data_IF_350696245239
#
_entry.id   IF_350696245239
#
_cell.length_a   1.000
_cell.length_b   1.000
_cell.length_c   1.000
_cell.angle_alpha   90.00
_cell.angle_beta   90.00
_cell.angle_gamma   90.00
#
_symmetry.space_group_name_H-M   'P 1'
#
loop_
_entity.id
_entity.type
_entity.pdbx_description
1 polymer ?
#
# COMPACT_ATOMS: atom_id res chain seq x y z
N UNK A 1 -28.00 -4.61 -1.62
CA UNK A 1 -27.49 -4.90 -2.87
C UNK A 1 -26.43 -6.57 -2.76
N UNK A 2 -26.80 -6.68 -3.78
CA UNK A 2 -25.57 -7.69 -3.95
C UNK A 2 -24.50 -7.49 -5.06
N UNK A 3 -23.32 -7.56 -3.91
CA UNK A 3 -21.68 -7.19 -5.07
C UNK A 3 -21.16 -8.35 -4.74
N UNK A 4 -20.42 -8.57 -6.46
CA UNK A 4 -19.78 -9.76 -6.79
C UNK A 4 -17.85 -9.25 -7.02
N UNK A 5 -17.15 -9.40 -5.62
CA UNK A 5 -15.83 -9.11 -5.75
C UNK A 5 -14.61 -10.33 -6.61
N UNK A 6 -13.85 -9.69 -7.47
CA UNK A 6 -13.21 -10.48 -8.51
C UNK A 6 -11.49 -9.74 -7.93
N UNK A 7 -10.83 -10.91 -7.54
CA UNK A 7 -9.45 -10.85 -7.46
C UNK A 7 -8.47 -11.92 -7.31
N UNK A 8 -7.57 -11.99 -8.02
CA UNK A 8 -6.82 -13.08 -8.24
C UNK A 8 -5.60 -12.96 -6.80
N UNK A 9 -5.53 -11.35 -6.51
CA UNK A 9 -4.58 -11.58 -5.05
C UNK A 9 -4.59 -12.02 -4.47
N UNK A 10 -3.59 -12.65 -3.52
CA UNK A 10 -3.17 -13.93 -2.95
C UNK A 10 -3.87 -13.12 -1.54
N UNK A 11 -4.62 -13.91 -1.02
CA UNK A 11 -5.29 -13.91 0.11
C UNK A 11 -4.49 -14.20 1.60
N UNK A 12 -3.35 -14.75 1.67
CA UNK A 12 -2.38 -15.03 2.22
C UNK A 12 -1.36 -13.54 2.31
N UNK A 13 -1.45 -12.40 3.78
CA UNK A 13 -0.35 -11.70 3.73
C UNK A 13 0.94 -11.75 3.32
N UNK A 14 1.73 -12.99 3.38
CA UNK A 14 2.69 -13.79 3.48
C UNK A 14 3.09 -13.48 1.65
N UNK A 15 2.38 -14.51 0.98
CA UNK A 15 2.35 -13.75 -0.72
C UNK A 15 1.72 -13.16 -1.25
N UNK A 16 0.77 -11.93 -0.79
CA UNK A 16 0.05 -10.94 -0.93
C UNK A 16 0.56 -9.53 -1.09
N UNK A 17 0.33 -8.76 -1.49
CA UNK A 17 0.41 -7.25 -1.12
C UNK A 17 -0.51 -6.43 -0.39
N UNK A 18 0.07 -5.14 0.18
CA UNK A 18 -1.39 -4.68 1.22
C UNK A 18 -2.72 -4.66 0.31
N UNK A 19 -2.52 -4.96 -1.12
CA UNK A 19 -4.02 -5.05 -2.03
C UNK A 19 -5.06 -5.69 -1.00
N UNK A 20 -4.74 -6.89 -0.75
CA UNK A 20 -5.80 -7.90 -0.48
C UNK A 20 -6.49 -7.38 0.68
N UNK A 21 -5.65 -6.85 1.78
CA UNK A 21 -5.65 -6.68 3.21
C UNK A 21 -6.71 -5.67 3.05
N UNK A 22 -6.67 -4.16 1.85
CA UNK A 22 -8.17 -3.44 1.61
C UNK A 22 -9.70 -3.97 1.12
N UNK A 23 -8.82 -4.88 0.57
CA UNK A 23 -9.97 -5.41 -0.11
C UNK A 23 -10.65 -6.44 0.71
N UNK A 24 -10.26 -7.07 1.91
CA UNK A 24 -10.88 -7.70 3.19
C UNK A 24 -11.53 -7.14 3.59
N UNK A 25 -11.07 -5.64 3.83
CA UNK A 25 -11.52 -4.46 4.93
C UNK A 25 -12.86 -3.84 4.68
N UNK A 26 -13.13 -3.57 3.09
CA UNK A 26 -13.89 -2.94 2.22
C UNK A 26 -14.94 -4.07 2.29
N UNK A 27 -14.92 -5.60 2.08
CA UNK A 27 -16.01 -6.14 1.62
C UNK A 27 -16.47 -6.25 3.57
N UNK A 28 -15.97 -5.91 4.34
CA UNK A 28 -16.46 -6.41 5.70
C UNK A 28 -17.11 -5.40 6.47
N UNK A 29 -16.79 -4.18 5.77
CA UNK A 29 -17.03 -2.74 5.81
C UNK A 29 -18.60 -2.25 5.10
N UNK A 30 -18.65 -3.00 3.90
CA UNK A 30 -19.69 -3.10 3.38
C UNK A 30 -20.49 -4.11 3.60
N UNK A 31 -20.33 -5.66 4.17
CA UNK A 31 -21.30 -5.97 4.80
C UNK A 31 -22.16 -5.79 6.05
N UNK A 32 -21.78 -4.35 6.82
CA UNK A 32 -21.61 -3.90 8.18
C UNK A 32 -23.14 -3.44 7.72
N UNK A 33 -22.90 -2.28 6.62
CA UNK A 33 -23.96 -1.72 5.88
C UNK A 33 -24.85 -2.11 5.55
N UNK A 34 -25.34 -3.65 5.59
CA UNK A 34 -26.39 -4.76 4.74
C UNK A 34 -26.16 -5.23 3.73
N UNK A 35 -24.40 -4.83 2.82
CA UNK A 35 -24.88 -5.25 1.40
C UNK A 35 -24.11 -6.93 1.54
N UNK A 36 -24.68 -7.78 0.58
CA UNK A 36 -24.23 -8.67 0.52
C UNK A 36 -23.03 -9.11 -0.21
N UNK A 37 -21.71 -9.50 0.16
CA UNK A 37 -20.49 -9.73 -0.86
C UNK A 37 -19.74 -10.77 -0.74
N UNK A 38 -20.42 -11.76 -2.44
CA UNK A 38 -19.41 -12.61 -2.25
C UNK A 38 -17.73 -12.24 -3.49
N UNK A 39 -16.64 -13.37 -2.59
CA UNK A 39 -15.93 -12.70 -3.14
C UNK A 39 -14.90 -13.73 -4.08
N UNK A 40 -14.44 -13.78 -5.39
CA UNK A 40 -14.54 -14.85 -6.29
C UNK A 40 -12.71 -14.87 -6.38
N UNK A 41 -11.90 -15.74 -6.31
CA UNK A 41 -10.40 -15.99 -5.97
C UNK A 41 -10.13 -16.89 -7.17
N UNK A 42 -9.03 -17.03 -7.45
CA UNK A 42 -8.37 -17.93 -8.44
C UNK A 42 -8.92 -19.66 -7.26
N UNK A 43 -9.08 -20.95 -8.27
CA UNK A 43 -9.31 -21.68 -7.49
C UNK A 43 -7.58 -22.65 -7.15
N UNK A 44 -6.90 -22.69 -8.13
CA UNK A 44 -5.61 -22.66 -8.55
C UNK A 44 -4.67 -22.25 -8.49
N UNK A 45 -3.84 -22.28 -7.87
CA UNK A 45 -2.24 -21.92 -7.58
C UNK A 45 -1.30 -22.03 -8.75
N UNK A 46 -0.64 -21.06 -9.08
CA UNK A 46 0.36 -21.04 -9.87
C UNK A 46 1.41 -20.70 -9.91
N UNK A 47 2.61 -21.41 -10.11
CA UNK A 47 4.33 -20.61 -9.88
C UNK A 47 4.53 -19.50 -10.46
N UNK A 48 4.34 -19.50 -11.26
CA UNK A 48 4.14 -17.55 -12.46
C UNK A 48 2.53 -16.93 -12.17
N UNK A 49 2.82 -16.36 -11.40
CA UNK A 49 1.36 -15.50 -10.82
C UNK A 49 1.06 -14.41 -11.91
N UNK A 50 1.54 -13.92 -13.03
CA UNK A 50 0.73 -13.81 -13.90
C UNK A 50 -0.46 -14.71 -14.82
N UNK A 51 0.26 -16.07 -15.06
CA UNK A 51 -0.11 -17.06 -15.56
C UNK A 51 -1.87 -17.56 -15.00
N UNK A 52 -1.27 -17.46 -13.31
CA UNK A 52 -2.74 -17.72 -12.39
C UNK A 52 -3.26 -16.66 -12.72
N UNK A 53 -3.36 -15.16 -12.93
CA UNK A 53 -4.19 -14.14 -13.03
C UNK A 53 -5.09 -14.57 -14.48
N UNK A 54 -4.05 -14.70 -15.56
CA UNK A 54 -4.29 -14.95 -17.05
C UNK A 54 -5.94 -15.97 -16.94
N UNK A 55 -5.34 -17.01 -16.32
CA UNK A 55 -6.37 -18.41 -15.93
C UNK A 55 -7.38 -18.49 -15.10
N UNK A 56 -7.41 -17.32 -14.01
CA UNK A 56 -8.56 -17.24 -13.35
C UNK A 56 -9.62 -16.19 -13.93
N UNK A 57 -8.88 -15.19 -14.97
CA UNK A 57 -9.87 -14.32 -15.68
C UNK A 57 -10.13 -14.83 -16.64
N UNK A 58 -9.51 -16.47 -17.46
CA UNK A 58 -10.68 -17.37 -18.42
C UNK A 58 -11.92 -17.83 -17.93
N UNK A 59 -11.74 -18.43 -16.73
CA UNK A 59 -12.36 -19.34 -16.09
C UNK A 59 -14.09 -18.01 -15.79
N UNK A 60 -13.52 -16.97 -15.31
CA UNK A 60 -15.18 -16.03 -15.13
C UNK A 60 -16.06 -15.57 -16.10
N UNK A 61 -16.92 -16.34 -15.39
CA UNK A 61 -18.40 -16.13 -16.30
C UNK A 61 -19.64 -14.71 -16.07
N UNK A 62 -19.87 -14.23 -16.85
CA UNK A 62 -20.56 -13.80 -16.70
C UNK A 62 -21.45 -13.62 -14.80
N UNK A 63 -22.31 -13.00 -14.39
CA UNK A 63 -22.68 -12.49 -13.20
C UNK A 63 -24.07 -12.83 -13.52
N UNK A 64 -24.84 -13.95 -13.09
CA UNK A 64 -26.52 -14.26 -12.79
C UNK A 64 -26.43 -13.58 -11.30
N UNK A 65 -27.09 -12.74 -11.08
CA UNK A 65 -28.05 -12.44 -9.33
C UNK A 65 -27.12 -11.82 -8.85
N UNK A 66 -26.22 -10.84 -9.29
CA UNK A 66 -25.68 -9.84 -8.74
C UNK A 66 -25.94 -8.64 -9.11
N UNK A 67 -26.15 -7.32 -8.60
CA UNK A 67 -26.76 -6.35 -8.44
C UNK A 67 -25.40 -5.65 -9.47
N UNK A 68 -24.09 -5.98 -9.26
CA UNK A 68 -23.06 -5.29 -9.38
C UNK A 68 -21.59 -5.92 -9.39
N UNK A 69 -20.61 -6.04 -10.11
CA UNK A 69 -19.37 -6.84 -10.40
C UNK A 69 -18.09 -6.06 -10.06
N UNK A 70 -17.41 -6.16 -9.17
CA UNK A 70 -16.55 -5.09 -8.99
C UNK A 70 -15.18 -6.41 -9.34
N UNK A 71 -14.63 -5.54 -10.47
CA UNK A 71 -13.03 -6.01 -10.70
C UNK A 71 -11.67 -5.14 -10.12
N UNK A 72 -10.69 -5.96 -9.60
CA UNK A 72 -9.64 -4.98 -8.82
C UNK A 72 -8.61 -5.60 -9.75
N UNK A 73 -7.93 -4.31 -10.42
CA UNK A 73 -6.61 -4.29 -10.85
C UNK A 73 -6.98 -4.80 -12.39
N UNK A 74 -6.34 -6.11 -13.15
CA UNK A 74 -6.42 -6.35 -14.35
C UNK A 74 -8.17 -7.69 -14.24
N UNK A 75 -8.68 -7.93 -12.77
CA UNK A 75 -9.39 -8.84 -12.77
C UNK A 75 -10.52 -8.46 -12.89
N UNK A 76 -11.41 -9.42 -14.17
CA UNK A 76 -12.69 -9.01 -14.56
C UNK A 76 -12.35 -8.53 -15.86
N UNK A 77 -11.09 -8.37 -16.41
CA UNK A 77 -11.14 -7.88 -17.66
C UNK A 77 -11.80 -8.59 -19.15
N UNK A 78 -12.19 -9.41 -18.85
CA UNK A 78 -12.79 -10.63 -20.03
C UNK A 78 -14.32 -10.44 -20.05
N UNK A 79 -14.89 -10.12 -18.54
CA UNK A 79 -16.57 -9.60 -18.68
C UNK A 79 -17.02 -8.04 -18.30
N UNK A 80 -16.03 -7.11 -18.27
CA UNK A 80 -15.84 -5.97 -18.58
C UNK A 80 -16.87 -5.32 -19.09
N UNK A 81 -17.75 -5.75 -20.03
CA UNK A 81 -18.37 -5.11 -21.06
C UNK A 81 -20.10 -5.17 -20.56
N UNK A 82 -20.20 -6.12 -19.29
CA UNK A 82 -21.39 -6.54 -18.42
C UNK A 82 -21.99 -5.26 -17.87
N UNK A 83 -23.29 -5.47 -17.87
CA UNK A 83 -23.80 -4.29 -17.05
C UNK A 83 -23.62 -4.14 -16.07
N UNK A 84 -23.45 -3.17 -15.34
CA UNK A 84 -22.93 -3.13 -13.65
C UNK A 84 -21.66 -3.59 -13.13
N UNK A 85 -20.78 -3.42 -14.63
CA UNK A 85 -19.23 -3.90 -14.16
C UNK A 85 -18.44 -2.69 -14.12
N UNK A 86 -17.51 -3.00 -12.56
CA UNK A 86 -16.62 -1.83 -12.32
C UNK A 86 -15.15 -1.96 -11.73
N UNK A 87 -14.28 -1.32 -12.95
CA UNK A 87 -12.92 -1.84 -12.74
C UNK A 87 -12.21 -0.52 -11.13
N UNK A 88 -11.88 -1.22 -10.81
CA UNK A 88 -11.52 -0.69 -9.07
C UNK A 88 -10.07 -1.16 -9.16
N UNK A 89 -9.48 0.08 -8.91
CA UNK A 89 -7.76 0.24 -9.35
C UNK A 89 -7.46 0.16 -7.69
N UNK A 90 -6.42 -0.55 -7.34
CA UNK A 90 -5.75 -0.60 -6.20
C UNK A 90 -3.96 -0.02 -6.56
N UNK A 91 -3.71 0.19 -7.85
CA UNK A 91 -2.77 0.84 -7.98
C UNK A 91 -2.65 1.27 -9.96
N UNK A 92 -1.67 1.42 -10.54
CA UNK A 92 -1.61 1.38 -11.54
C UNK A 92 -0.76 0.48 -12.02
N UNK A 93 -0.50 -0.74 -12.86
CA UNK A 93 0.30 -1.66 -12.80
C UNK A 93 1.03 -1.24 -14.05
N UNK A 94 0.72 -0.40 -14.95
CA UNK A 94 1.75 0.54 -16.29
C UNK A 94 2.80 1.22 -15.56
N UNK A 95 2.11 2.30 -14.20
CA UNK A 95 3.07 3.30 -14.09
C UNK A 95 4.38 1.80 -13.10
N UNK A 96 3.78 0.75 -12.63
CA UNK A 96 4.61 0.11 -11.79
C UNK A 96 5.93 -0.96 -12.38
N UNK A 97 5.25 -1.30 -13.54
CA UNK A 97 5.89 -1.85 -14.65
C UNK A 97 7.28 -1.17 -14.98
N UNK A 98 7.14 0.31 -14.97
CA UNK A 98 8.36 1.46 -15.01
C UNK A 98 9.55 0.68 -14.22
N UNK A 99 9.45 0.33 -13.04
CA UNK A 99 10.43 -0.30 -12.40
C UNK A 99 10.91 -1.25 -12.22
N UNK A 100 10.22 -2.28 -13.00
CA UNK A 100 10.71 -3.68 -13.20
C UNK A 100 11.91 -3.80 -14.02
N UNK A 101 12.30 -5.15 -14.09
CA UNK A 101 13.45 -5.19 -15.14
C UNK A 101 13.35 -6.69 -15.86
N UNK A 102 13.92 -6.85 -16.78
CA UNK A 102 13.71 -8.68 -16.96
C UNK A 102 12.45 -9.20 -17.27
N UNK A 103 12.07 -10.42 -16.96
CA UNK A 103 11.20 -10.70 -16.89
C UNK A 103 9.75 -10.90 -16.26
N UNK A 104 10.27 -9.66 -14.61
CA UNK A 104 8.96 -9.33 -14.00
C UNK A 104 8.45 -7.90 -14.91
N UNK A 105 9.24 -7.39 -15.76
CA UNK A 105 8.80 -6.46 -16.57
C UNK A 105 8.05 -7.26 -17.85
N UNK A 106 8.52 -7.82 -18.23
CA UNK A 106 7.64 -8.59 -19.42
C UNK A 106 6.12 -9.10 -19.15
N UNK A 107 5.98 -9.72 -17.81
CA UNK A 107 5.07 -10.42 -17.37
C UNK A 107 4.03 -9.09 -16.73
N UNK A 108 4.43 -8.50 -16.09
CA UNK A 108 3.77 -7.08 -15.54
C UNK A 108 3.22 -6.76 -17.12
N UNK A 109 4.00 -6.52 -18.20
CA UNK A 109 3.27 -5.61 -19.43
C UNK A 109 2.08 -6.60 -19.59
N UNK A 110 2.43 -7.41 -19.78
CA UNK A 110 0.96 -8.33 -20.13
C UNK A 110 -0.02 -8.04 -19.41
N UNK A 111 -0.17 -8.02 -18.29
CA UNK A 111 -0.71 -7.64 -16.96
C UNK A 111 -1.79 -6.19 -16.91
N UNK A 112 -0.11 -5.16 -17.01
CA UNK A 112 -0.84 -3.99 -17.52
C UNK A 112 -1.55 -3.78 -18.75
N UNK A 113 -1.56 -4.42 -20.08
CA UNK A 113 -2.63 -4.68 -21.30
C UNK A 113 -3.77 -5.30 -20.85
N UNK A 114 -3.49 -5.83 -19.74
CA UNK A 114 -5.03 -6.74 -19.43
C UNK A 114 -5.58 -5.66 -18.42
N UNK A 115 -5.66 -5.05 -17.45
CA UNK A 115 -6.16 -3.40 -16.54
C UNK A 115 -6.35 -2.49 -17.92
N UNK A 116 -5.29 -2.09 -18.57
CA UNK A 116 -6.06 -0.93 -19.92
C UNK A 116 -7.41 -1.82 -20.48
N UNK A 117 -7.29 -3.19 -20.80
CA UNK A 117 -8.66 -3.03 -21.46
C UNK A 117 -9.97 -3.55 -20.16
N UNK A 118 -9.41 -4.07 -19.06
CA UNK A 118 -10.43 -3.80 -17.87
C UNK A 118 -11.17 -2.10 -17.92
N UNK A 119 -10.28 -1.25 -17.50
CA UNK A 119 -10.67 0.29 -17.41
C UNK A 119 -11.67 0.48 -18.63
N UNK A 120 -10.94 0.41 -19.57
CA UNK A 120 -11.63 0.94 -21.05
C UNK A 120 -12.89 0.03 -21.24
N UNK A 121 -13.26 -0.75 -20.99
CA UNK A 121 -14.52 -2.00 -21.14
C UNK A 121 -15.52 -1.61 -19.89
N UNK A 122 -15.11 -1.43 -18.55
CA UNK A 122 -15.83 -1.50 -17.78
C UNK A 122 -16.95 -0.19 -17.59
N UNK A 123 -18.11 -0.12 -16.72
CA UNK A 123 -18.74 0.97 -16.91
C UNK A 123 -18.71 2.18 -16.41
N UNK A 124 -17.83 1.51 -15.21
CA UNK A 124 -17.09 2.49 -14.23
C UNK A 124 -15.83 2.42 -14.04
N UNK A 125 -14.84 3.08 -13.41
CA UNK A 125 -13.60 3.12 -13.16
C UNK A 125 -13.58 3.73 -11.62
N UNK A 126 -12.76 2.83 -10.42
CA UNK A 126 -12.53 3.78 -9.67
C UNK A 126 -10.75 3.75 -9.04
N UNK A 127 -10.38 4.62 -8.62
CA UNK A 127 -8.90 4.74 -8.53
C UNK A 127 -8.91 5.15 -7.05
N UNK A 128 -7.87 4.70 -6.69
CA UNK A 128 -7.89 4.90 -5.16
C UNK A 128 -6.95 6.51 -4.79
N UNK A 129 -6.29 6.90 -5.56
CA UNK A 129 -5.78 8.94 -5.47
C UNK A 129 -6.20 9.43 -6.61
N UNK A 130 -6.13 10.73 -6.74
CA UNK A 130 -6.06 11.45 -7.17
C UNK A 130 -4.67 11.34 -8.34
N UNK A 131 -3.59 10.75 -7.94
CA UNK A 131 -2.61 10.50 -8.38
C UNK A 131 -3.02 9.00 -9.57
N UNK A 132 -3.37 8.23 -8.92
CA UNK A 132 -3.82 6.84 -9.79
C UNK A 132 -4.75 6.97 -10.72
N UNK A 133 -6.07 8.46 -10.77
CA UNK A 133 -6.91 8.55 -11.61
C UNK A 133 -6.48 9.26 -12.82
N UNK A 134 -5.38 10.14 -12.40
CA UNK A 134 -4.25 10.82 -13.07
C UNK A 134 -3.44 9.58 -14.52
N UNK A 135 -3.03 8.67 -13.53
CA UNK A 135 -2.43 7.86 -14.22
C UNK A 135 -2.73 6.84 -15.02
N UNK A 136 -4.30 6.67 -14.94
CA UNK A 136 -4.68 6.07 -15.98
C UNK A 136 -5.37 6.25 -16.49
N UNK A 137 -5.57 7.84 -16.81
CA UNK A 137 -6.23 8.45 -17.88
C UNK A 137 -4.91 8.71 -18.79
N UNK A 138 -3.62 8.99 -18.52
CA UNK A 138 -2.44 9.30 -19.21
C UNK A 138 -1.89 7.66 -19.61
N UNK A 139 -1.63 7.09 -18.82
CA UNK A 139 -1.16 5.58 -19.70
C UNK A 139 -2.06 4.82 -20.33
N UNK A 140 -3.20 4.80 -19.83
CA UNK A 140 -4.11 3.99 -20.78
C UNK A 140 -5.03 4.91 -21.50
N UNK A 141 -5.62 6.00 -22.23
CA UNK A 141 -6.09 6.57 -22.98
C UNK A 141 -7.94 6.94 -22.02
N UNK A 142 -7.84 6.51 -20.93
CA UNK A 142 -9.60 6.61 -20.73
C UNK A 142 -9.74 8.58 -20.64
N UNK A 143 -10.56 9.07 -21.54
CA UNK A 143 -11.02 9.68 -21.83
C UNK A 143 -12.15 10.19 -20.51
N UNK A 144 -12.84 9.32 -19.87
CA UNK A 144 -13.37 9.57 -18.52
C UNK A 144 -12.74 10.04 -17.48
N UNK A 145 -13.25 10.89 -16.33
CA UNK A 145 -12.35 11.01 -15.12
C UNK A 145 -12.95 9.97 -14.14
N UNK A 146 -11.66 8.60 -13.46
CA UNK A 146 -12.15 7.65 -12.60
C UNK A 146 -12.75 8.41 -11.32
N UNK A 147 -13.18 7.80 -10.47
CA UNK A 147 -13.83 8.39 -9.50
C UNK A 147 -12.85 8.09 -8.41
N UNK A 148 -12.90 8.71 -7.30
CA UNK A 148 -11.43 8.66 -6.56
C UNK A 148 -12.71 8.03 -5.19
N UNK A 149 -12.02 6.99 -4.78
CA UNK A 149 -12.01 6.20 -3.40
C UNK A 149 -10.83 6.35 -3.06
N UNK A 150 -10.29 6.51 -1.43
CA UNK A 150 -9.35 5.83 -1.45
C UNK A 150 -9.03 4.53 -0.75
N UNK A 151 -7.84 4.28 0.16
CA UNK A 151 -7.72 2.96 0.77
C UNK A 151 -8.56 3.30 2.07
N UNK A 152 -8.59 2.26 3.02
CA UNK A 152 -9.22 2.14 4.08
C UNK A 152 -8.55 1.43 5.11
N UNK A 153 -8.82 1.79 6.12
CA UNK A 153 -8.05 1.15 7.72
C UNK A 153 -9.35 0.72 8.38
N UNK A 154 -9.21 -0.36 9.26
CA UNK A 154 -10.15 -0.22 10.27
C UNK A 154 -9.54 0.32 11.50
N UNK A 155 -9.54 1.07 11.55
CA UNK A 155 -9.06 2.48 13.04
C UNK A 155 -9.54 1.62 14.19
N UNK A 156 -10.77 1.24 14.48
CA UNK A 156 -11.32 0.58 15.67
C UNK A 156 -10.14 -0.73 16.03
N UNK A 157 -10.12 -1.53 15.24
CA UNK A 157 -9.46 -2.45 15.69
C UNK A 157 -8.24 -2.53 15.66
N UNK A 158 -7.53 -1.66 14.86
CA UNK A 158 -5.93 -0.85 15.46
C UNK A 158 -5.73 0.07 16.45
N UNK A 159 -6.85 0.85 16.67
CA UNK A 159 -6.73 1.22 18.31
C UNK A 159 -6.85 0.24 19.05
N UNK A 160 -7.69 -0.40 19.51
CA UNK A 160 -7.77 -1.65 20.08
C UNK A 160 -6.38 -2.99 20.28
N UNK A 161 -5.99 -2.92 19.05
CA UNK A 161 -4.52 -3.57 18.89
C UNK A 161 -3.23 -2.92 19.74
N UNK A 162 -3.32 -1.62 19.44
CA UNK A 162 -2.25 -0.82 19.72
C UNK A 162 -2.48 -0.20 21.37
N UNK A 163 -3.74 -0.78 21.69
CA UNK A 163 -3.98 -0.67 23.33
C UNK A 163 -3.56 -1.51 23.71
N UNK A 164 -3.86 -2.73 23.29
CA UNK A 164 -3.80 -4.26 24.51
C UNK A 164 -2.16 -4.65 24.06
N UNK A 165 -0.98 -4.02 23.49
CA UNK A 165 0.31 -4.13 23.15
C UNK A 165 1.02 -4.00 24.58
N UNK A 166 2.29 -4.65 24.54
CA UNK A 166 2.86 -4.20 26.09
C UNK A 166 4.07 -3.14 25.22
N UNK A 167 4.33 -2.70 27.14
CA UNK A 167 5.43 -1.49 26.54
C UNK A 167 6.52 -1.67 25.56
N UNK A 168 6.75 -0.78 24.44
CA UNK A 168 7.84 -0.76 23.85
C UNK A 168 9.22 -1.40 23.91
N UNK A 169 9.63 -2.11 23.22
CA UNK A 169 11.18 -2.85 23.66
C UNK A 169 12.25 -1.98 23.07
N UNK A 170 11.92 -0.50 22.87
CA UNK A 170 12.82 0.37 22.01
C UNK A 170 13.58 1.30 23.39
N UNK A 171 13.33 1.26 24.68
CA UNK A 171 13.82 1.97 25.39
C UNK A 171 15.19 2.61 25.15
N UNK A 172 15.10 3.84 24.98
CA UNK A 172 16.52 4.22 24.68
C UNK A 172 16.98 4.73 23.32
N UNK A 173 16.40 3.76 22.57
CA UNK A 173 16.43 4.13 21.38
C UNK A 173 15.71 4.87 20.26
N UNK A 174 16.10 5.09 19.06
CA UNK A 174 15.47 5.93 18.21
C UNK A 174 15.44 5.21 16.81
N UNK A 175 14.08 4.56 16.83
CA UNK A 175 13.86 3.56 15.86
C UNK A 175 13.05 4.35 14.67
N UNK A 176 13.56 4.26 13.60
CA UNK A 176 13.11 4.25 12.20
C UNK A 176 12.51 3.01 11.66
N UNK A 177 11.58 2.92 11.66
CA UNK A 177 10.26 1.76 10.51
C UNK A 177 10.25 2.14 9.44
N UNK A 178 10.47 0.58 8.92
CA UNK A 178 9.94 0.74 7.49
C UNK A 178 9.16 -0.08 7.10
N UNK A 179 8.05 -0.23 6.36
CA UNK A 179 7.28 -1.33 6.15
C UNK A 179 6.22 -1.63 4.79
N UNK A 180 6.69 -2.63 4.15
CA UNK A 180 6.16 -3.21 3.02
C UNK A 180 7.13 -4.35 2.24
N UNK A 181 6.47 -4.61 1.36
CA UNK A 181 6.75 -5.60 0.14
C UNK A 181 8.63 -4.53 -0.64
N UNK A 182 9.33 -5.78 -0.53
CA UNK A 182 11.24 -4.90 -0.83
C UNK A 182 10.75 -5.22 -2.36
N UNK A 183 9.92 -4.43 -3.08
CA UNK A 183 10.78 -4.31 -4.49
C UNK A 183 11.20 -3.08 -4.69
N UNK A 184 11.72 -2.74 -6.03
CA UNK A 184 12.86 -1.63 -6.30
C UNK A 184 12.13 -0.57 -6.25
N UNK A 185 10.68 -0.24 -6.47
CA UNK A 185 9.90 1.43 -6.29
C UNK A 185 10.00 1.52 -4.91
N UNK A 186 10.16 1.08 -3.89
CA UNK A 186 10.30 1.03 -2.67
C UNK A 186 11.48 1.37 -1.85
N UNK A 187 12.25 1.89 -2.59
CA UNK A 187 13.83 2.11 -2.38
C UNK A 187 14.44 2.54 -0.95
N UNK A 188 14.27 1.36 -0.49
CA UNK A 188 14.63 0.91 1.04
C UNK A 188 16.05 0.64 1.02
N UNK A 189 16.83 0.57 -0.26
CA UNK A 189 18.38 1.61 -0.55
C UNK A 189 18.60 2.62 -0.37
N UNK A 190 18.09 3.42 -0.78
CA UNK A 190 18.10 5.12 -0.03
C UNK A 190 17.71 4.89 1.22
N UNK A 191 17.11 4.22 1.90
CA UNK A 191 17.20 4.18 3.78
C UNK A 191 18.41 4.06 4.56
N UNK A 192 18.72 2.92 3.68
CA UNK A 192 20.01 2.31 3.87
C UNK A 192 21.20 2.83 4.06
N UNK A 193 21.50 3.76 2.81
CA UNK A 193 22.32 5.14 2.86
C UNK A 193 22.16 5.74 3.66
N UNK A 194 20.76 6.42 3.54
CA UNK A 194 20.20 7.52 4.67
C UNK A 194 20.94 6.73 6.15
N UNK A 195 20.92 6.15 6.74
CA UNK A 195 21.41 5.44 7.89
C UNK A 195 22.78 5.42 8.04
N UNK A 196 23.49 5.47 7.32
CA UNK A 196 24.70 5.50 7.15
C UNK A 196 25.31 7.06 7.15
N UNK A 197 24.85 7.53 7.14
CA UNK A 197 24.91 9.19 7.53
C UNK A 197 24.03 9.43 8.96
N UNK A 198 23.26 9.03 9.61
CA UNK A 198 22.45 9.43 10.56
C UNK A 198 23.42 8.30 11.66
N UNK A 199 23.99 7.10 11.98
CA UNK A 199 24.41 6.85 12.90
C UNK A 199 25.82 7.52 13.48
N UNK A 200 26.28 8.71 12.67
CA UNK A 200 27.18 9.26 13.03
C UNK A 200 26.58 10.91 13.84
N UNK A 201 25.19 10.73 13.58
CA UNK A 201 24.27 12.00 13.91
C UNK A 201 23.30 11.74 15.49
N UNK A 202 22.83 10.31 14.75
CA UNK A 202 21.91 9.51 15.83
C UNK A 202 22.30 8.50 16.98
N UNK A 203 23.24 8.67 17.88
CA UNK A 203 24.16 7.75 18.57
C UNK A 203 23.09 5.99 19.15
N UNK A 204 21.95 6.77 19.56
CA UNK A 204 21.15 5.43 19.56
C UNK A 204 20.17 4.98 18.10
N UNK A 205 20.23 5.85 17.30
CA UNK A 205 19.60 5.03 15.72
C UNK A 205 19.57 3.40 15.81
N UNK A 206 18.38 2.71 15.70
CA UNK A 206 17.97 1.80 15.04
C UNK A 206 16.70 2.22 13.79
N UNK A 207 16.75 1.04 12.79
CA UNK A 207 16.79 1.04 11.84
C UNK A 207 15.69 -0.49 11.73
N UNK A 208 14.25 -0.69 11.72
CA UNK A 208 13.85 -1.66 11.50
C UNK A 208 13.18 -1.83 9.64
N UNK A 209 13.04 -2.77 9.08
CA UNK A 209 12.65 -3.26 8.32
C UNK A 209 11.77 -4.21 8.07
N UNK A 210 10.35 -3.91 7.75
CA UNK A 210 9.54 -5.58 7.99
C UNK A 210 8.94 -5.81 6.42
N UNK A 211 9.10 -6.57 6.10
CA UNK A 211 8.41 -6.93 4.84
C UNK A 211 9.33 -7.90 4.31
N UNK A 212 8.76 -8.69 3.18
CA UNK A 212 9.64 -9.28 2.17
C UNK A 212 9.65 -9.15 0.76
N UNK A 213 10.59 -9.49 -0.33
CA UNK A 213 10.25 -9.16 -1.74
C UNK A 213 11.48 -9.87 -2.54
N UNK A 214 11.32 -9.37 -4.01
CA UNK A 214 12.61 -9.89 -4.71
C UNK A 214 13.85 -8.62 -4.40
N UNK A 215 13.53 -8.29 -3.86
CA UNK A 215 14.84 -7.10 -3.49
C UNK A 215 15.71 -7.28 -2.10
N UNK A 216 15.03 -8.20 -1.66
CA UNK A 216 15.83 -8.78 -0.22
C UNK A 216 16.93 -9.07 -0.17
N UNK A 217 17.02 -10.25 -0.67
CA UNK A 217 18.66 -10.53 -0.50
C UNK A 217 19.77 -9.27 -1.17
N UNK A 218 19.19 -8.55 -2.22
CA UNK A 218 20.46 -7.40 -2.33
C UNK A 218 20.12 -6.40 -1.59
N UNK A 219 19.69 -6.54 -0.89
CA UNK A 219 19.47 -5.08 0.03
C UNK A 219 19.91 -5.90 1.79
N UNK A 220 19.73 -6.75 1.60
CA UNK A 220 20.78 -7.07 3.04
C UNK A 220 22.33 -7.17 2.63
N UNK A 221 22.39 -7.70 1.38
CA UNK A 221 23.84 -7.72 0.86
C UNK A 221 24.50 -6.29 0.77
N UNK A 222 23.69 -5.00 0.30
CA UNK A 222 24.03 -3.66 0.85
C UNK A 222 23.82 -3.35 1.75
N UNK A 223 23.35 -3.99 2.94
CA UNK A 223 23.99 -3.52 4.04
C UNK A 223 24.88 -3.27 5.13
N UNK A 224 25.36 -4.89 4.35
CA UNK A 224 26.65 -5.62 4.70
C UNK A 224 27.62 -4.84 4.16
N UNK A 225 27.84 -4.64 3.39
CA UNK A 225 28.78 -3.54 2.46
C UNK A 225 28.84 -1.82 2.93
N UNK A 226 27.60 -1.79 3.37
CA UNK A 226 27.66 -0.37 4.43
C UNK A 226 27.64 -0.57 5.63
N UNK A 227 27.96 -1.71 5.70
CA UNK A 227 28.92 -1.49 7.91
C UNK A 227 27.73 -1.23 8.23
N UNK A 228 26.20 -1.78 8.60
CA UNK A 228 25.16 -1.36 8.98
C UNK A 228 24.50 -2.57 9.97
N UNK A 229 25.79 -2.77 10.22
CA UNK A 229 25.16 -4.65 11.39
C UNK A 229 24.93 -3.67 12.93
N UNK A 230 24.44 -3.82 13.68
CA UNK A 230 23.65 -3.51 14.90
C UNK A 230 22.69 -1.88 14.79
N UNK A 231 22.91 -1.54 13.39
CA UNK A 231 21.79 -0.21 13.04
C UNK A 231 20.76 -0.78 12.23
N UNK A 232 20.76 -1.65 11.45
CA UNK A 232 19.50 -2.01 10.85
C UNK A 232 19.62 -3.20 10.84
N UNK A 233 17.77 -4.07 10.71
CA UNK A 233 17.00 -4.68 11.35
C UNK A 233 16.47 -5.32 10.43
N UNK A 234 16.32 -6.30 9.26
CA UNK A 234 15.33 -6.80 8.64
C UNK A 234 14.33 -7.82 9.46
N UNK A 235 13.49 -7.72 9.53
CA UNK A 235 12.61 -8.25 10.62
C UNK A 235 11.66 -9.80 9.30
N UNK A 236 12.00 -9.70 7.91
CA UNK A 236 11.23 -10.07 7.32
C UNK A 236 9.68 -10.31 7.51
N UNK A 237 8.80 -11.31 6.79
CA UNK A 237 7.56 -11.36 7.29
C UNK A 237 6.93 -11.57 8.80
N UNK A 238 6.27 -10.36 9.28
CA UNK A 238 5.99 -10.60 10.66
C UNK A 238 4.36 -10.83 10.60
N UNK A 239 3.87 -11.04 11.97
CA UNK A 239 2.34 -11.62 12.24
C UNK A 239 2.14 -9.94 12.01
N UNK A 240 0.49 -10.04 12.34
CA UNK A 240 0.20 -8.69 12.77
C UNK A 240 -0.14 -7.79 14.02
N UNK A 241 -0.08 -9.12 15.11
CA UNK A 241 0.29 -8.71 16.23
C UNK A 241 2.29 -7.86 16.52
N UNK A 242 2.89 -8.92 15.74
CA UNK A 242 4.19 -8.10 15.99
C UNK A 242 4.76 -6.91 14.56
N UNK A 243 3.35 -6.46 14.04
CA UNK A 243 3.61 -5.44 12.78
C UNK A 243 2.88 -4.22 14.09
N UNK A 244 1.93 -4.08 14.41
CA UNK A 244 1.69 -3.54 15.52
C UNK A 244 2.55 -2.93 16.84
N UNK A 245 3.27 -4.08 17.30
CA UNK A 245 4.23 -3.56 17.89
C UNK A 245 5.73 -2.80 17.77
N UNK A 246 6.01 -3.30 16.22
CA UNK A 246 6.41 -2.21 15.48
C UNK A 246 6.14 -0.90 15.30
N UNK A 247 5.02 -0.96 15.06
CA UNK A 247 4.51 0.89 14.72
C UNK A 247 4.48 0.99 16.07
N UNK A 248 4.17 0.13 17.33
CA UNK A 248 3.76 1.17 18.47
C UNK A 248 5.44 1.58 18.72
N UNK A 249 6.37 0.61 19.23
CA UNK A 249 7.78 1.19 19.01
C UNK A 249 8.56 1.96 18.15
N UNK A 250 8.51 2.18 17.29
CA UNK A 250 8.52 3.20 15.96
C UNK A 250 8.74 4.93 16.82
N UNK A 251 9.79 5.55 16.62
CA UNK A 251 9.59 6.87 16.96
C UNK A 251 9.08 7.50 15.45
N UNK A 252 9.76 7.20 14.32
CA UNK A 252 9.51 7.89 13.10
C UNK A 252 9.41 6.63 11.99
N UNK A 253 8.08 6.85 11.50
CA UNK A 253 8.19 6.05 10.44
C UNK A 253 8.52 5.87 8.66
N UNK A 254 9.34 5.76 8.23
CA UNK A 254 9.90 6.10 6.63
C UNK A 254 9.44 5.40 5.51
N UNK A 255 9.04 6.16 4.69
CA UNK A 255 8.35 5.65 3.33
C UNK A 255 9.50 6.41 2.20
N UNK A 256 10.44 5.97 1.64
CA UNK A 256 11.08 6.24 1.11
C UNK A 256 10.62 6.13 -0.42
N UNK A 257 9.75 5.29 -1.17
CA UNK A 257 9.11 4.92 -2.16
C UNK A 257 8.81 6.45 -3.28
N UNK A 258 8.78 5.86 -4.20
CA UNK A 258 9.55 7.01 -5.62
C UNK A 258 7.94 6.32 -6.33
N UNK A 259 7.33 5.48 -5.92
CA UNK A 259 5.79 5.22 -6.62
C UNK A 259 5.01 3.93 -5.36
N UNK A 260 3.49 4.64 -5.52
CA UNK A 260 2.81 4.24 -4.35
C UNK A 260 1.45 5.03 -5.10
N UNK A 261 0.57 3.65 -5.24
CA UNK A 261 -0.74 3.99 -5.86
C UNK A 261 -1.44 4.46 -4.66
N UNK A 262 -1.27 4.73 -3.45
CA UNK A 262 -2.32 5.10 -2.18
C UNK A 262 -1.02 4.93 -0.94
N UNK A 263 -0.18 3.71 -0.15
CA UNK A 263 0.23 3.53 0.98
C UNK A 263 -0.43 3.15 1.81
N UNK A 264 -1.35 2.30 1.88
CA UNK A 264 -1.82 1.89 3.36
C UNK A 264 -1.57 1.77 4.86
N UNK A 265 0.14 1.53 4.09
CA UNK A 265 1.07 1.10 5.45
C UNK A 265 1.14 3.23 6.58
N UNK A 266 0.92 3.98 5.25
CA UNK A 266 1.09 5.77 5.46
C UNK A 266 -0.35 5.14 6.52
N UNK A 267 -1.47 5.12 6.30
CA UNK A 267 -2.54 4.86 6.81
C UNK A 267 -2.78 4.16 8.34
N UNK A 268 -1.35 2.83 8.64
CA UNK A 268 -1.33 2.35 9.64
C UNK A 268 -0.35 2.94 10.61
N UNK A 269 0.77 3.52 10.05
CA UNK A 269 1.56 4.50 10.97
C UNK A 269 0.96 5.79 11.54
N UNK A 270 -0.21 7.16 10.74
CA UNK A 270 -1.01 7.30 11.09
C UNK A 270 -2.12 6.67 11.82
N UNK A 271 -2.57 5.59 11.98
CA UNK A 271 -3.35 5.15 13.17
C UNK A 271 -2.52 5.21 14.38
N UNK A 272 -1.21 4.46 14.50
CA UNK A 272 0.14 4.48 15.31
C UNK A 272 -0.03 5.88 16.18
N UNK A 273 -0.01 7.35 15.33
CA UNK A 273 0.29 8.40 16.00
C UNK A 273 1.63 8.55 15.38
N UNK A 274 1.90 7.89 14.53
CA UNK A 274 3.60 8.59 13.99
C UNK A 274 4.01 9.61 13.49
N UNK A 275 5.15 10.15 13.69
CA UNK A 275 5.36 10.81 12.50
C UNK A 275 5.92 10.56 11.51
N UNK A 276 5.71 11.14 10.27
CA UNK A 276 6.48 10.71 9.12
C UNK A 276 7.44 11.05 8.38
N UNK A 277 8.26 10.46 7.90
CA UNK A 277 9.36 10.76 6.97
C UNK A 277 9.26 10.05 5.64
N UNK A 278 8.62 10.45 4.74
CA UNK A 278 8.62 9.83 3.31
C UNK A 278 9.17 10.94 1.72
N UNK A 279 9.01 10.19 1.11
CA UNK A 279 9.32 11.26 -0.84
C UNK A 279 7.96 11.81 -1.23
N UNK A 280 8.38 13.30 -1.79
CA UNK A 280 7.87 13.55 -2.48
C UNK A 280 7.06 13.36 -4.07
N UNK A 281 6.65 12.43 -4.19
CA UNK A 281 5.98 11.45 -5.11
C UNK A 281 4.80 10.14 -5.43
N UNK A 282 4.26 10.13 -6.26
CA UNK A 282 2.82 9.60 -6.42
C UNK A 282 2.11 10.31 -5.74
N UNK A 283 1.37 9.13 -4.69
CA UNK A 283 0.20 9.74 -4.25
C UNK A 283 0.67 9.89 -2.86
N UNK A 284 1.77 9.74 -2.59
CA UNK A 284 2.33 9.75 -0.89
C UNK A 284 1.87 11.42 -0.11
N UNK A 285 2.10 12.34 -1.10
CA UNK A 285 2.21 13.70 -0.64
C UNK A 285 0.13 14.07 -0.83
N UNK A 286 -0.42 13.47 -1.31
CA UNK A 286 -2.01 13.42 -1.16
C UNK A 286 -2.61 12.93 0.08
N UNK A 287 -1.68 11.80 0.32
CA UNK A 287 -2.14 10.74 1.46
C UNK A 287 -1.60 11.56 3.03
N UNK A 288 -0.17 11.94 2.73
CA UNK A 288 0.16 12.46 4.10
C UNK A 288 0.62 13.78 3.59
N UNK A 289 -0.23 15.01 3.89
CA UNK A 289 0.52 16.23 3.70
C UNK A 289 1.11 17.12 4.70
N UNK A 290 0.92 16.26 5.36
CA UNK A 290 1.82 16.75 7.76
C UNK A 290 2.73 15.99 7.66
N UNK A 291 3.40 15.26 6.56
CA UNK A 291 4.68 14.37 7.12
C UNK A 291 5.98 15.34 6.74
N UNK A 292 7.28 14.90 6.93
CA UNK A 292 8.58 15.31 6.39
C UNK A 292 8.22 14.98 4.88
N UNK A 293 8.25 16.07 3.79
CA UNK A 293 8.29 15.17 2.72
C UNK A 293 9.53 15.36 2.09
N UNK A 294 10.38 14.54 1.72
CA UNK A 294 11.61 14.96 0.79
C UNK A 294 11.62 14.36 -0.68
N UNK A 295 12.41 15.11 -1.33
CA UNK A 295 12.83 14.93 -2.52
C UNK A 295 12.99 13.27 -2.81
N UNK A 296 12.77 12.74 -3.64
CA UNK A 296 12.76 11.09 -3.97
C UNK A 296 14.21 11.06 -4.71
N UNK A 297 15.04 9.33 -4.25
CA UNK A 297 16.11 9.24 -4.77
C UNK A 297 17.77 10.11 -3.47
N UNK A 298 17.03 10.83 -2.66
CA UNK A 298 18.00 11.35 -2.34
C UNK A 298 18.31 11.39 -0.72
N UNK A 299 19.45 10.31 -0.50
CA UNK A 299 19.69 9.50 0.63
C UNK A 299 20.27 10.80 1.84
N UNK A 300 20.77 11.84 1.30
CA UNK A 300 21.38 13.02 2.43
C UNK A 300 19.80 13.43 2.98
N UNK A 301 19.04 13.87 1.87
CA UNK A 301 17.95 14.83 1.78
C UNK A 301 17.07 13.48 3.03
N UNK A 302 16.79 12.15 2.76
CA UNK A 302 16.23 11.62 4.12
C UNK A 302 16.64 11.41 5.28
N UNK A 303 17.87 11.22 5.12
CA UNK A 303 18.48 11.14 6.54
C UNK A 303 18.34 12.32 7.35
N UNK A 304 18.36 14.06 6.13
CA UNK A 304 18.17 15.31 6.83
C UNK A 304 16.69 15.71 7.70
N UNK A 305 15.75 14.77 6.79
CA UNK A 305 14.24 14.61 6.78
C UNK A 305 14.05 13.71 8.49
N UNK A 306 14.84 12.88 8.36
CA UNK A 306 14.44 11.88 9.83
C UNK A 306 15.38 12.29 10.61
N UNK A 307 16.67 13.60 10.58
CA UNK A 307 17.71 13.98 12.07
C UNK A 307 16.45 15.04 12.14
N UNK A 308 15.74 15.67 11.46
CA UNK A 308 15.16 16.93 11.86
C UNK A 308 14.20 16.60 12.61
N UNK A 309 13.43 15.31 12.55
CA UNK A 309 12.11 14.98 13.59
C UNK A 309 12.95 14.34 14.95
N UNK A 310 14.42 13.90 14.95
CA UNK A 310 14.69 13.35 16.23
C UNK A 310 14.76 14.63 16.96
N UNK A 311 15.39 15.99 16.43
CA UNK A 311 16.24 16.59 17.14
C UNK A 311 14.93 18.08 17.56
N UNK A 312 13.69 17.70 17.18
CA UNK A 312 12.58 18.39 17.22
C UNK A 312 11.10 17.30 17.77
N UNK A 313 11.23 17.13 19.17
CA UNK A 313 10.24 16.62 19.67
C UNK A 313 9.11 17.35 19.42
N UNK A 314 8.75 18.32 19.63
CA UNK A 314 7.25 19.21 19.08
C UNK A 314 6.77 19.17 17.95
N UNK A 315 7.73 19.52 16.87
CA UNK A 315 7.38 18.72 15.63
C UNK A 315 7.12 17.61 15.19
N UNK A 316 7.82 16.45 15.90
CA UNK A 316 7.17 14.83 15.89
C UNK A 316 5.50 14.98 16.56
N UNK A 317 5.38 15.55 18.23
CA UNK A 317 3.76 15.60 18.20
C UNK A 317 2.93 16.36 16.98
N UNK A 318 3.47 17.33 16.87
CA UNK A 318 2.52 17.83 15.89
C UNK A 318 2.46 16.91 14.72
N UNK A 319 3.11 16.61 13.97
CA UNK A 319 2.79 15.35 12.88
C UNK A 319 1.93 14.50 13.65
N UNK A 320 2.80 13.62 14.71
CA UNK A 320 1.58 12.64 15.39
C UNK A 320 -0.40 13.22 15.13
N UNK A 321 -0.01 14.20 16.09
CA UNK A 321 -1.39 14.89 15.91
C UNK A 321 -2.61 14.99 14.93
N UNK A 322 -1.44 15.48 13.73
CA UNK A 322 -2.32 16.04 12.53
C UNK A 322 -2.55 14.33 11.50
N UNK A 323 -1.88 13.59 11.67
CA UNK A 323 -1.70 12.03 10.97
C UNK A 323 -2.66 11.59 11.79
N UNK A 324 -3.28 11.49 12.90
CA UNK A 324 -4.07 10.66 13.95
C UNK A 324 -5.38 11.66 13.84
N UNK A 325 -5.43 13.19 13.20
CA UNK A 325 -6.71 13.20 12.55
C UNK A 325 -7.30 13.58 11.56
N UNK A 326 -5.68 12.76 10.82
CA UNK A 326 -6.70 12.55 8.99
C UNK A 326 -7.00 11.72 8.63
N UNK A 327 -6.16 10.73 9.36
CA UNK A 327 -6.66 9.13 9.35
C UNK A 327 -8.17 8.53 9.61
N UNK A 328 -8.90 9.65 10.49
CA UNK A 328 -10.45 9.84 10.66
C UNK A 328 -10.87 9.47 9.17
N UNK A 329 -10.54 10.15 8.19
CA UNK A 329 -11.07 9.98 6.69
C UNK A 329 -11.01 8.71 5.87
N UNK A 330 -10.31 8.17 6.44
CA UNK A 330 -9.69 6.57 5.98
C UNK A 330 -10.28 5.48 6.40
N UNK A 331 -11.17 6.11 7.48
CA UNK A 331 -11.60 5.13 8.09
C UNK A 331 -12.65 3.97 7.53
N UNK A 332 -12.61 2.70 7.90
CA UNK A 332 -13.54 1.59 6.79
C UNK A 332 -15.05 1.87 6.73
N UNK A 333 -15.73 2.41 7.90
CA UNK A 333 -17.28 2.90 7.50
C UNK A 333 -17.50 4.15 6.98
N UNK A 334 -16.31 4.80 6.84
CA UNK A 334 -16.41 6.23 5.85
C UNK A 334 -16.32 5.81 4.71
N UNK A 335 -14.82 4.95 4.17
CA UNK A 335 -14.91 4.69 2.72
C UNK A 335 -15.46 3.68 2.27
N UNK A 336 -16.32 3.11 3.15
CA UNK A 336 -17.48 2.03 2.41
C UNK A 336 -18.40 2.64 2.12
N UNK A 337 -19.28 3.68 2.50
CA UNK A 337 -20.12 4.27 1.72
C UNK A 337 -19.46 5.36 0.86
N UNK A 338 -18.32 5.80 0.79
CA UNK A 338 -18.38 6.80 -0.14
C UNK A 338 -18.24 5.48 -1.04
N UNK A 339 -17.79 4.42 -1.37
CA UNK A 339 -17.52 3.02 -2.24
C UNK A 339 -19.09 3.00 -2.52
N UNK A 340 -20.27 2.71 -1.63
CA UNK A 340 -21.31 2.88 -1.93
C UNK A 340 -21.78 3.84 -3.14
N UNK A 341 -22.15 5.27 -2.96
CA UNK A 341 -21.73 6.40 -3.67
C UNK A 341 -21.28 6.11 -5.18
N UNK A 342 -20.17 5.60 -5.01
CA UNK A 342 -19.68 5.71 -6.58
C UNK A 342 -19.47 4.17 -7.01
N UNK A 343 -20.65 2.93 -6.52
CA UNK A 343 -21.06 2.20 -7.60
C UNK A 343 -22.70 2.55 -7.66
N UNK A 344 -23.23 3.79 -7.03
CA UNK A 344 -24.45 3.67 -7.49
C UNK A 344 -24.87 4.60 -8.65
N UNK A 345 -23.59 5.91 -9.34
CA UNK A 345 -23.62 6.66 -9.80
C UNK A 345 -23.31 6.20 -11.34
#
# INVERSE_FOLDING_TARGET
>A
VRIRFLTSTPLDIRRGSGTYVGIAVLARALRELGHEIAIETPRVRLPVYTAERLLFNRGLKPSAGFDCTVGFDMDGYRIATEAGHIAALKGVIADEVRFERGLARLTMGIQARCERLHVLRAARVIATSRYCAAQVRSLYGVAREPLVVPELIDLARWRAALAAGRAPRSAGRFLVLFVGRLYRRKRVDVLLRAAVALRGRIPELEVRIVGNGPCAAPLRQLAAELKLHGTVTFLGDVSRSQLVEEYRAASVFCLPSVQEGFGIVLLEAMAAAKPIVASRAAAIPEVVPHATLVEPDGAEALARGIESLYRSPGNCAAQSQAGAARVEQFDAPRVARLFCEAIDR
#
